data_IF_526351069796
#
_entry.id   IF_526351069796
#
_cell.length_a   1.000
_cell.length_b   1.000
_cell.length_c   1.000
_cell.angle_alpha   90.00
_cell.angle_beta   90.00
_cell.angle_gamma   90.00
#
_symmetry.space_group_name_H-M   'P 1'
#
loop_
_entity.id
_entity.type
_entity.pdbx_description
1 polymer ?
#
# COMPACT_ATOMS: atom_id res chain seq x y z
N UNK A 1 14.17 -20.96 -8.90
CA UNK A 1 14.63 -19.90 -7.98
C UNK A 1 13.61 -20.07 -6.73
N UNK A 2 14.03 -20.16 -5.39
CA UNK A 2 13.08 -20.22 -4.72
C UNK A 2 12.33 -18.81 -4.52
N UNK A 3 11.03 -18.95 -4.32
CA UNK A 3 10.11 -17.45 -3.93
C UNK A 3 10.56 -17.10 -2.69
N UNK A 4 11.21 -15.68 -2.74
CA UNK A 4 11.63 -14.95 -1.31
C UNK A 4 10.40 -15.08 -0.47
N UNK A 5 8.97 -14.95 -0.91
CA UNK A 5 7.93 -15.03 -0.62
C UNK A 5 7.63 -16.31 -0.04
N UNK A 6 7.25 -16.68 0.96
CA UNK A 6 6.39 -18.37 1.27
C UNK A 6 5.59 -18.16 1.57
N UNK A 7 4.98 -19.59 1.84
CA UNK A 7 3.70 -19.86 2.49
C UNK A 7 3.52 -19.24 4.35
N UNK A 8 4.98 -19.14 4.87
CA UNK A 8 5.12 -18.81 5.97
C UNK A 8 4.80 -17.46 6.39
N UNK A 9 5.16 -16.57 5.52
CA UNK A 9 5.13 -15.15 5.03
C UNK A 9 3.56 -14.91 4.95
N UNK A 10 2.95 -15.91 4.36
CA UNK A 10 1.44 -15.23 4.21
C UNK A 10 0.45 -16.13 5.54
N UNK A 11 0.94 -16.64 6.09
CA UNK A 11 0.12 -17.38 7.11
C UNK A 11 0.31 -16.32 8.46
N UNK A 12 1.57 -15.58 8.27
CA UNK A 12 1.58 -14.60 9.44
C UNK A 12 1.27 -13.19 9.21
N UNK A 13 0.95 -13.31 7.84
CA UNK A 13 0.21 -11.43 7.04
C UNK A 13 -0.43 -11.26 8.04
N UNK A 14 -1.00 -9.61 8.13
CA UNK A 14 -2.09 -9.30 8.37
C UNK A 14 -3.49 -9.18 7.61
N UNK A 15 -4.18 -9.20 7.71
CA UNK A 15 -5.90 -8.45 6.75
C UNK A 15 -5.81 -7.26 6.81
N UNK A 16 -6.11 -6.46 6.25
CA UNK A 16 -6.50 -5.17 6.71
C UNK A 16 -7.04 -5.25 7.97
N UNK A 17 -8.26 -5.72 8.32
CA UNK A 17 -9.04 -5.36 9.46
C UNK A 17 -7.78 -5.67 10.99
N UNK A 18 -6.91 -6.95 10.64
CA UNK A 18 -6.07 -6.99 11.72
C UNK A 18 -5.20 -5.78 11.62
N UNK A 19 -4.45 -5.38 10.73
CA UNK A 19 -3.20 -4.32 10.26
C UNK A 19 -4.22 -2.64 11.35
N UNK A 20 -5.47 -2.72 10.67
CA UNK A 20 -5.79 -1.26 11.54
C UNK A 20 -6.09 -1.50 12.73
N UNK A 21 -6.43 -3.09 13.99
CA UNK A 21 -6.48 -2.94 15.05
C UNK A 21 -5.15 -3.05 15.30
N UNK A 22 -4.01 -3.14 14.83
CA UNK A 22 -2.45 -3.26 15.47
C UNK A 22 -2.36 -1.72 15.73
N UNK A 23 -2.30 -1.06 14.47
CA UNK A 23 -2.39 0.45 14.50
C UNK A 23 -3.05 0.97 15.83
N UNK A 24 -4.12 0.45 16.01
CA UNK A 24 -5.01 1.04 17.21
C UNK A 24 -4.53 0.88 18.38
N UNK A 25 -4.29 -0.55 18.54
CA UNK A 25 -3.94 -0.66 19.59
C UNK A 25 -2.48 0.22 19.87
N UNK A 26 -1.36 0.13 19.37
CA UNK A 26 -0.30 0.80 19.39
C UNK A 26 -0.37 1.86 19.98
N UNK A 27 -1.12 2.57 18.94
CA UNK A 27 -1.56 3.93 19.33
C UNK A 27 -2.18 4.50 20.57
N UNK A 28 -2.71 3.61 21.33
CA UNK A 28 -3.55 3.51 22.64
C UNK A 28 -2.28 3.25 23.79
N UNK A 29 -0.97 2.48 22.80
CA UNK A 29 0.24 2.83 23.80
C UNK A 29 1.09 3.54 23.54
N UNK A 30 0.93 4.99 23.14
CA UNK A 30 2.02 5.69 22.24
C UNK A 30 2.99 5.26 21.59
N UNK A 31 2.91 3.80 20.87
CA UNK A 31 3.73 3.44 19.92
C UNK A 31 3.44 3.18 18.29
N UNK A 32 3.61 3.26 17.89
CA UNK A 32 3.74 2.89 16.30
C UNK A 32 4.42 1.37 15.49
N UNK A 33 4.59 0.87 14.27
CA UNK A 33 5.16 0.06 13.60
C UNK A 33 6.12 0.23 13.52
N UNK A 34 7.01 -0.73 13.75
CA UNK A 34 9.05 -0.66 13.60
C UNK A 34 9.65 -0.05 14.71
N UNK A 35 10.99 -0.37 14.71
CA UNK A 35 11.52 0.20 15.35
C UNK A 35 11.96 1.43 15.94
N UNK A 36 11.21 2.33 14.85
CA UNK A 36 11.73 3.81 15.08
C UNK A 36 10.01 4.53 15.83
N UNK A 37 10.24 4.49 17.42
CA UNK A 37 9.84 4.83 18.35
C UNK A 37 9.50 6.30 18.72
N UNK A 38 10.21 7.35 17.38
CA UNK A 38 10.42 8.65 17.92
C UNK A 38 8.94 9.62 18.26
N UNK A 39 8.70 10.41 18.66
CA UNK A 39 7.49 11.32 18.72
C UNK A 39 6.98 11.46 17.10
N UNK A 40 7.83 11.84 16.54
CA UNK A 40 7.62 12.12 15.01
C UNK A 40 6.82 11.20 14.27
N UNK A 41 7.27 9.61 14.90
CA UNK A 41 7.07 8.60 14.36
C UNK A 41 5.44 8.29 14.57
N UNK A 42 4.76 8.51 16.03
CA UNK A 42 3.95 8.36 16.53
C UNK A 42 3.24 9.64 15.99
N UNK A 43 3.39 10.64 15.87
CA UNK A 43 2.54 11.78 15.51
C UNK A 43 1.91 11.30 14.28
N UNK A 44 2.84 10.91 13.28
CA UNK A 44 2.74 10.36 11.91
C UNK A 44 2.16 9.23 11.79
N UNK A 45 2.25 8.44 12.59
CA UNK A 45 1.02 7.24 12.96
C UNK A 45 -0.34 8.03 12.99
N UNK A 46 -0.14 8.95 14.19
CA UNK A 46 -1.69 9.30 14.51
C UNK A 46 -2.33 9.95 13.09
N UNK A 47 -1.87 10.80 12.94
CA UNK A 47 -2.03 11.27 11.42
C UNK A 47 -2.73 10.57 10.22
N UNK A 48 -2.26 9.98 10.25
CA UNK A 48 -2.17 8.30 9.38
C UNK A 48 -3.60 8.01 9.48
N UNK A 49 -3.40 7.18 10.72
CA UNK A 49 -4.99 6.53 11.33
C UNK A 49 -6.02 7.10 10.91
N UNK A 50 -6.29 8.54 10.98
CA UNK A 50 -7.46 9.42 10.74
C UNK A 50 -7.46 9.66 9.10
N UNK A 51 -6.60 9.52 8.10
CA UNK A 51 -6.48 9.60 7.14
C UNK A 51 -7.34 8.44 6.20
N UNK A 52 -7.05 6.85 6.78
CA UNK A 52 -7.14 5.72 6.53
C UNK A 52 -8.71 5.70 7.18
N UNK A 53 -9.02 6.42 8.13
CA UNK A 53 -10.49 6.13 8.68
C UNK A 53 -11.17 7.59 7.73
N UNK A 54 -10.82 8.21 6.94
CA UNK A 54 -11.30 8.89 6.24
C UNK A 54 -11.71 8.32 4.52
N UNK A 55 -10.80 7.69 3.93
CA UNK A 55 -10.82 6.86 3.33
C UNK A 55 -11.69 6.21 3.15
N UNK A 56 -11.96 5.03 4.13
CA UNK A 56 -12.51 3.68 4.41
C UNK A 56 -13.76 4.38 4.23
N UNK A 57 -14.64 5.49 4.52
CA UNK A 57 -15.83 6.26 4.66
C UNK A 57 -15.70 6.80 3.48
N UNK A 58 -15.01 7.50 2.59
CA UNK A 58 -14.82 8.31 1.73
C UNK A 58 -14.68 7.66 0.16
N UNK A 59 -13.81 6.67 0.29
CA UNK A 59 -13.36 5.68 -1.48
C UNK A 59 -14.95 5.37 -1.71
N UNK A 60 -14.83 5.72 -3.23
CA UNK A 60 -15.97 3.87 -3.94
C UNK A 60 -15.15 4.38 -5.10
N UNK A 61 -15.23 2.47 -5.44
CA UNK A 61 -14.49 2.12 -6.27
C UNK A 61 -15.36 2.53 -7.87
N UNK A 62 -14.53 2.52 -9.03
CA UNK A 62 -15.12 2.87 -9.69
C UNK A 62 -15.72 1.77 -10.40
N UNK A 63 -17.10 1.83 -11.40
CA UNK A 63 -17.89 0.90 -11.81
C UNK A 63 -17.20 -0.06 -12.75
N UNK A 64 -16.27 0.63 -13.83
CA UNK A 64 -15.33 -0.20 -14.79
C UNK A 64 -14.30 -1.40 -14.10
N UNK A 65 -14.12 -0.76 -12.62
CA UNK A 65 -12.99 -1.94 -11.80
C UNK A 65 -13.61 -2.69 -10.96
N UNK A 66 -14.89 -2.48 -10.56
CA UNK A 66 -16.01 -3.31 -10.25
C UNK A 66 -16.36 -4.41 -11.17
N UNK A 67 -16.63 -4.16 -12.26
CA UNK A 67 -16.91 -5.39 -12.90
C UNK A 67 -15.59 -6.08 -13.56
N UNK A 68 -14.66 -5.58 -13.54
CA UNK A 68 -13.16 -6.52 -13.55
C UNK A 68 -12.83 -6.92 -12.49
N UNK A 69 -13.22 -6.65 -11.19
CA UNK A 69 -12.91 -7.75 -10.64
C UNK A 69 -13.58 -8.91 -10.59
N UNK A 70 -14.98 -8.48 -10.58
CA UNK A 70 -16.12 -9.69 -10.80
C UNK A 70 -16.07 -10.63 -11.34
N UNK A 71 -15.43 -10.60 -12.78
CA UNK A 71 -15.44 -11.32 -13.74
C UNK A 71 -13.05 -11.49 -13.70
N UNK A 72 -12.65 -11.15 -12.71
CA UNK A 72 -11.61 -11.57 -12.89
C UNK A 72 -11.48 -13.03 -11.72
N UNK A 73 -10.89 -14.05 -12.89
CA UNK A 73 -11.10 -15.48 -11.99
C UNK A 73 -9.81 -16.21 -11.40
N UNK A 74 -8.43 -15.47 -11.70
CA UNK A 74 -7.22 -15.93 -10.88
C UNK A 74 -6.82 -15.50 -9.65
N UNK A 75 -7.03 -16.68 -9.17
CA UNK A 75 -6.42 -16.24 -7.24
C UNK A 75 -5.21 -16.09 -7.09
N UNK A 76 -5.54 -14.87 -6.59
CA UNK A 76 -4.10 -14.02 -6.10
C UNK A 76 -3.98 -13.81 -4.54
N UNK A 77 -2.27 -13.82 -4.42
CA UNK A 77 -2.15 -13.14 -2.71
C UNK A 77 -1.61 -11.79 -3.72
N UNK A 78 -2.23 -10.80 -3.15
CA UNK A 78 -1.52 -9.27 -2.68
C UNK A 78 -1.01 -9.08 -1.59
N UNK A 79 0.50 -9.16 -1.74
CA UNK A 79 1.58 -9.24 -0.50
C UNK A 79 2.13 -7.46 -0.53
N UNK A 80 1.35 -6.91 0.55
CA UNK A 80 1.99 -5.77 0.23
C UNK A 80 2.77 -5.14 1.85
N UNK A 81 3.95 -5.21 1.87
CA UNK A 81 4.88 -4.17 2.60
C UNK A 81 4.37 -3.01 2.73
N UNK A 82 4.33 -2.55 4.40
CA UNK A 82 3.61 -1.10 5.12
C UNK A 82 4.13 -0.97 6.46
N UNK A 83 4.01 0.02 6.88
CA UNK A 83 4.03 0.33 7.99
C UNK A 83 3.31 1.72 8.37
N UNK A 84 2.75 1.67 9.48
CA UNK A 84 1.94 2.78 9.53
C UNK A 84 2.01 4.66 10.17
N UNK A 85 3.10 4.14 10.06
CA UNK A 85 4.15 5.77 10.22
C UNK A 85 4.18 6.44 8.70
N UNK A 86 4.07 5.83 7.51
CA UNK A 86 4.31 5.88 6.33
C UNK A 86 2.59 7.02 5.83
N UNK A 87 3.22 7.82 5.25
CA UNK A 87 2.26 8.98 5.01
C UNK A 87 1.27 7.97 3.47
N UNK A 88 2.24 7.70 2.68
CA UNK A 88 1.98 6.80 1.61
C UNK A 88 1.17 5.79 1.81
N UNK A 89 1.52 4.49 2.88
CA UNK A 89 -0.06 3.79 3.54
C UNK A 89 -0.69 4.19 3.29
N UNK A 90 -0.81 5.25 4.64
CA UNK A 90 -2.29 5.82 4.80
C UNK A 90 -3.27 6.37 3.63
N UNK A 91 -2.46 6.67 2.89
CA UNK A 91 -3.61 7.13 1.27
C UNK A 91 -3.82 5.92 0.07
N UNK A 92 -2.68 4.84 0.31
CA UNK A 92 -3.21 3.83 -1.00
C UNK A 92 -3.57 2.46 -0.13
N UNK A 93 -3.31 2.42 0.84
CA UNK A 93 -3.96 1.29 1.06
C UNK A 93 -5.41 0.81 1.41
N UNK A 94 -6.03 1.48 2.21
CA UNK A 94 -7.41 1.45 2.54
C UNK A 94 -8.24 1.55 0.92
N UNK A 95 -7.81 2.19 -0.19
CA UNK A 95 -8.07 2.07 -1.46
C UNK A 95 -7.64 0.28 -1.52
N UNK A 96 -6.83 0.27 -1.91
CA UNK A 96 -6.30 -1.26 -2.02
C UNK A 96 -7.23 -2.49 -1.63
N UNK A 97 -7.45 -1.89 -0.10
CA UNK A 97 -7.78 -3.10 0.78
C UNK A 97 -9.49 -3.20 0.09
N UNK A 98 -10.20 -2.20 0.00
CA UNK A 98 -11.53 -1.42 -1.04
C UNK A 98 -11.92 -2.49 -2.12
N UNK A 99 -10.65 -2.41 -2.91
CA UNK A 99 -9.80 -3.36 -4.39
C UNK A 99 -10.30 -4.50 -3.79
N UNK A 100 -9.52 -4.92 -2.88
CA UNK A 100 -9.50 -6.76 -2.63
C UNK A 100 -10.83 -7.04 -2.37
N UNK A 101 -11.81 -6.09 -0.71
CA UNK A 101 -12.69 -6.82 -0.60
C UNK A 101 -14.04 -6.77 -1.96
N UNK A 102 -13.59 -6.26 -3.03
CA UNK A 102 -14.81 -6.47 -4.35
C UNK A 102 -14.19 -7.57 -5.22
N UNK A 103 -13.10 -8.39 -4.70
CA UNK A 103 -13.09 -9.81 -5.41
C UNK A 103 -13.09 -10.48 -4.79
N UNK A 104 -13.66 -11.70 -5.43
CA UNK A 104 -13.66 -13.28 -4.30
C UNK A 104 -12.84 -14.20 -4.69
N UNK A 105 -11.84 -13.18 -5.51
CA UNK A 105 -10.05 -14.37 -6.01
C UNK A 105 -8.86 -13.23 -5.58
N UNK A 106 -9.17 -12.24 -4.83
CA UNK A 106 -8.02 -11.73 -4.27
C UNK A 106 -7.64 -11.54 -3.07
N UNK A 107 -6.59 -12.32 -2.63
CA UNK A 107 -6.30 -12.01 -0.61
C UNK A 107 -5.54 -10.87 -0.74
N UNK A 108 -5.84 -10.07 -0.04
CA UNK A 108 -4.66 -9.04 1.12
C UNK A 108 -4.00 -9.86 1.98
N UNK A 109 -2.76 -9.39 1.97
CA UNK A 109 -1.36 -9.96 2.54
C UNK A 109 -0.72 -8.66 3.27
N UNK A 110 -0.80 -7.91 4.47
CA UNK A 110 -0.08 -7.36 4.92
C UNK A 110 1.33 -7.76 5.57
N UNK A 111 2.41 -7.20 5.20
CA UNK A 111 3.48 -7.36 5.93
C UNK A 111 4.09 -6.24 6.67
N UNK A 112 4.45 -5.90 7.67
CA UNK A 112 5.39 -5.17 8.30
C UNK A 112 6.87 -5.03 7.40
N UNK A 113 7.03 -3.53 6.95
CA UNK A 113 8.48 -3.62 6.12
C UNK A 113 9.43 -4.05 6.99
N UNK A 114 9.37 -3.66 8.40
CA UNK A 114 10.76 -3.59 9.20
C UNK A 114 11.54 -4.54 9.34
N UNK A 115 10.05 -5.67 9.89
CA UNK A 115 9.99 -7.02 9.84
C UNK A 115 10.39 -8.36 8.64
N UNK A 116 10.54 -7.69 7.92
CA UNK A 116 10.52 -8.73 6.55
C UNK A 116 11.65 -7.90 5.71
N UNK A 117 12.80 -6.90 6.17
CA UNK A 117 13.60 -6.25 5.20
C UNK A 117 13.92 -6.90 4.07
N UNK A 118 14.46 -9.01 4.38
CA UNK A 118 14.41 -9.21 3.03
C UNK A 118 13.69 -9.26 1.88
N UNK A 119 12.31 -9.41 2.22
CA UNK A 119 11.45 -9.66 1.04
C UNK A 119 12.00 -7.65 0.52
N UNK A 120 11.85 -6.70 1.24
CA UNK A 120 11.80 -5.18 1.12
C UNK A 120 13.01 -5.04 -0.26
N UNK A 121 14.28 -5.51 0.31
CA UNK A 121 15.63 -5.38 -0.17
C UNK A 121 15.47 -6.10 -1.64
N UNK A 122 14.70 -7.17 -1.66
CA UNK A 122 14.51 -7.56 -3.34
C UNK A 122 12.98 -6.43 -4.15
N UNK A 123 12.20 -6.04 -3.49
CA UNK A 123 11.62 -4.74 -4.12
C UNK A 123 12.05 -3.71 -3.74
N UNK A 124 12.98 -3.32 -4.31
CA UNK A 124 13.52 -2.05 -3.78
C UNK A 124 12.63 -1.28 -5.01
N UNK A 125 12.19 0.12 -4.67
CA UNK A 125 11.92 1.33 -6.10
C UNK A 125 12.81 2.24 -6.16
N UNK A 126 13.90 2.34 -7.51
CA UNK A 126 14.85 3.29 -7.35
C UNK A 126 16.33 3.31 -6.44
N UNK A 127 16.31 1.78 -6.28
CA UNK A 127 17.52 1.53 -4.99
C UNK A 127 16.67 2.33 -3.77
N UNK A 128 15.45 2.26 -3.56
CA UNK A 128 15.11 2.58 -2.19
C UNK A 128 13.90 1.69 -1.58
N UNK A 129 14.10 1.44 -0.45
CA UNK A 129 12.96 0.71 0.10
C UNK A 129 11.85 1.52 0.63
N UNK A 130 10.98 1.61 -0.62
CA UNK A 130 9.94 2.47 -0.42
C UNK A 130 8.51 1.59 -0.37
N UNK A 131 7.47 2.21 0.61
CA UNK A 131 6.55 1.80 0.61
C UNK A 131 5.26 2.85 0.54
N UNK A 132 3.89 2.19 1.04
CA UNK A 132 3.36 0.74 0.31
C UNK A 132 4.53 -0.09 -0.91
N UNK A 133 4.67 -1.33 -0.71
CA UNK A 133 5.02 -2.27 -1.94
C UNK A 133 4.22 -3.87 -2.28
N UNK A 134 3.51 -3.62 -3.60
CA UNK A 134 2.74 -4.54 -3.77
C UNK A 134 3.19 -5.77 -4.63
N UNK A 135 3.52 -6.87 -4.24
CA UNK A 135 3.91 -8.17 -4.89
C UNK A 135 2.63 -8.88 -5.42
N UNK A 136 2.14 -8.76 -6.25
CA UNK A 136 0.94 -10.27 -7.07
C UNK A 136 1.61 -11.27 -6.92
N UNK A 137 1.37 -11.97 -6.45
CA UNK A 137 1.31 -13.76 -6.42
C UNK A 137 0.40 -14.66 -6.73
N UNK A 138 0.56 -15.38 -7.25
CA UNK A 138 -0.63 -16.41 -7.89
C UNK A 138 -0.57 -17.35 -6.45
N UNK A 139 -1.87 -17.85 -6.37
CA UNK A 139 -2.00 -18.43 -4.64
C UNK A 139 -1.67 -20.31 -5.22
N UNK A 140 -1.74 -20.55 -6.14
CA UNK A 140 -0.71 -22.00 -6.25
C UNK A 140 -0.07 -22.04 -5.95
N UNK A 141 1.20 -21.57 -6.78
CA UNK A 141 3.03 -21.82 -6.93
C UNK A 141 3.10 -20.14 -5.89
N UNK A 142 3.01 -19.79 -5.94
CA UNK A 142 3.31 -18.40 -5.48
C UNK A 142 4.35 -17.36 -6.64
N UNK A 143 3.79 -18.06 -7.91
CA UNK A 143 4.78 -17.22 -8.64
C UNK A 143 4.35 -15.78 -9.11
N UNK A 144 5.40 -14.82 -8.51
CA UNK A 144 5.35 -13.46 -9.11
C UNK A 144 4.26 -12.85 -10.28
N UNK A 145 3.55 -12.51 -10.74
CA UNK A 145 2.70 -11.63 -11.76
C UNK A 145 2.98 -10.42 -11.95
N UNK A 146 3.67 -9.65 -10.95
CA UNK A 146 3.71 -8.45 -10.88
C UNK A 146 4.30 -7.52 -9.91
N UNK A 147 4.32 -6.37 -9.78
CA UNK A 147 4.37 -5.85 -8.31
C UNK A 147 4.16 -3.98 -8.98
N UNK A 148 3.15 -3.80 -7.43
CA UNK A 148 3.19 -1.76 -7.70
C UNK A 148 3.64 -1.37 -6.55
N UNK A 149 3.80 -0.24 -7.17
CA UNK A 149 4.12 1.18 -5.65
C UNK A 149 5.33 1.96 -6.10
N UNK A 150 5.91 2.92 -5.13
CA UNK A 150 4.68 2.97 -3.44
C UNK A 150 3.68 4.01 -4.02
N UNK A 151 3.90 4.76 -5.23
CA UNK A 151 2.72 5.47 -5.14
C UNK A 151 2.34 5.61 -6.73
N UNK A 152 0.90 6.12 -6.89
CA UNK A 152 0.38 6.43 -7.96
C UNK A 152 1.85 7.17 -9.02
N UNK A 153 1.34 7.32 -10.49
CA UNK A 153 2.40 7.69 -11.25
C UNK A 153 2.23 8.85 -10.86
N UNK A 154 1.40 9.80 -11.01
CA UNK A 154 1.53 11.45 -11.02
C UNK A 154 1.93 11.79 -9.34
N UNK A 155 2.13 11.14 -7.90
CA UNK A 155 2.06 11.35 -7.18
C UNK A 155 3.94 11.07 -6.58
N UNK A 156 4.20 9.64 -7.66
CA UNK A 156 5.81 9.64 -8.01
C UNK A 156 6.51 10.41 -8.63
N UNK A 157 5.85 11.29 -9.54
CA UNK A 157 6.37 12.08 -10.70
C UNK A 157 6.54 13.63 -9.42
N UNK A 158 5.63 13.85 -8.90
CA UNK A 158 5.85 15.13 -7.89
C UNK A 158 6.80 15.09 -6.91
N UNK A 159 7.59 13.73 -6.26
CA UNK A 159 8.54 13.33 -5.52
C UNK A 159 9.67 13.23 -6.27
N UNK A 160 9.72 12.74 -7.73
CA UNK A 160 10.68 12.80 -8.71
C UNK A 160 11.39 14.43 -9.03
N UNK A 161 10.23 15.14 -9.51
CA UNK A 161 10.39 16.62 -9.67
C UNK A 161 11.18 17.36 -8.54
N UNK A 162 10.23 16.87 -7.15
CA UNK A 162 11.18 17.72 -6.03
C UNK A 162 12.74 17.20 -5.77
N UNK A 163 12.48 16.24 -6.19
CA UNK A 163 14.35 15.76 -5.98
C UNK A 163 15.09 16.66 -6.76
N UNK A 164 14.72 17.00 -8.18
CA UNK A 164 15.47 17.51 -8.94
C UNK A 164 15.42 18.56 -8.84
N UNK A 165 14.60 19.69 -8.44
CA UNK A 165 14.86 21.19 -8.03
C UNK A 165 13.96 21.35 -7.47
N UNK A 166 14.34 21.23 -5.83
CA UNK A 166 13.85 21.45 -4.95
C UNK A 166 14.04 22.98 -4.41
N UNK A 167 13.27 23.53 -4.44
CA UNK A 167 12.78 25.20 -4.20
C UNK A 167 12.31 25.03 -2.45
N UNK A 168 11.18 23.79 -2.06
CA UNK A 168 10.46 24.20 -1.33
C UNK A 168 10.94 22.82 0.07
N UNK A 169 10.78 23.14 0.89
CA UNK A 169 10.57 22.52 2.14
C UNK A 169 10.31 20.97 1.86
N UNK A 170 10.59 20.05 3.18
CA UNK A 170 9.84 18.90 2.71
C UNK A 170 8.63 18.72 3.40
N UNK A 171 8.14 19.56 4.12
CA UNK A 171 6.79 19.32 4.94
C UNK A 171 6.04 20.34 3.69
N UNK A 172 6.45 21.29 3.04
CA UNK A 172 5.59 22.13 2.35
C UNK A 172 5.29 20.79 0.83
N UNK A 173 6.47 20.41 0.53
CA UNK A 173 5.73 19.30 0.11
C UNK A 173 5.36 18.03 0.30
N UNK A 174 5.45 18.00 1.48
CA UNK A 174 4.61 17.06 2.10
C UNK A 174 3.17 17.45 1.94
N UNK A 175 2.74 18.35 2.61
CA UNK A 175 1.58 19.08 2.45
C UNK A 175 0.70 19.06 0.90
N UNK A 176 1.43 19.13 0.08
CA UNK A 176 1.42 19.52 -1.23
C UNK A 176 0.61 18.33 -1.96
N UNK A 177 1.57 17.21 -1.66
CA UNK A 177 1.45 15.74 -2.03
C UNK A 177 0.24 14.85 -0.76
N UNK A 178 0.23 15.18 0.05
CA UNK A 178 -1.30 15.09 0.74
C UNK A 178 -2.79 15.53 -0.01
N UNK A 179 -2.16 16.99 -0.33
CA UNK A 179 -3.49 17.86 -0.73
C UNK A 179 -3.80 16.88 -2.45
N UNK A 180 -2.79 16.74 -2.72
CA UNK A 180 -2.68 15.53 -4.32
C UNK A 180 -3.63 14.67 -3.75
N UNK A 181 -3.95 14.45 -2.49
CA UNK A 181 -4.29 13.08 -2.62
C UNK A 181 -5.63 12.99 -2.22
N UNK A 182 -5.46 14.12 -1.50
CA UNK A 182 -6.98 14.22 -0.92
C UNK A 182 -8.01 14.81 -2.24
N UNK A 183 -7.10 15.35 -2.90
CA UNK A 183 -8.21 15.96 -4.49
C UNK A 183 -8.41 14.44 -5.54
N UNK A 184 -7.74 13.71 -6.02
CA UNK A 184 -7.66 12.29 -6.91
C UNK A 184 -8.56 11.30 -5.85
N UNK A 185 -8.49 11.25 -3.94
CA UNK A 185 -9.39 10.34 -4.12
C UNK A 185 -9.17 9.04 -4.27
N UNK A 186 -7.94 8.70 -4.53
CA UNK A 186 -7.62 7.06 -5.15
C UNK A 186 -7.98 7.02 -6.46
N UNK A 187 -8.44 8.19 -7.30
CA UNK A 187 -9.31 8.02 -9.05
C UNK A 187 -7.67 7.05 -9.84
N UNK A 188 -6.68 7.51 -9.43
CA UNK A 188 -5.39 7.52 -10.45
C UNK A 188 -5.04 6.17 -10.03
N UNK A 189 -4.83 5.64 -8.58
CA UNK A 189 -4.58 4.64 -8.42
C UNK A 189 -5.68 3.56 -8.99
N UNK A 190 -7.15 3.42 -8.80
CA UNK A 190 -7.99 2.35 -9.17
C UNK A 190 -7.85 2.56 -10.71
N UNK A 191 -7.27 3.43 -11.49
CA UNK A 191 -7.17 3.67 -12.90
C UNK A 191 -5.83 2.67 -13.04
N UNK A 192 -4.83 2.57 -12.55
CA UNK A 192 -3.85 2.16 -12.98
C UNK A 192 -3.87 0.06 -12.13
N UNK A 193 -4.61 0.20 -11.37
CA UNK A 193 -5.11 -1.09 -10.66
C UNK A 193 -5.87 -2.19 -12.15
N UNK A 194 -6.87 -0.87 -12.44
CA UNK A 194 -7.78 -1.62 -13.74
C UNK A 194 -6.55 -1.76 -15.03
N UNK A 195 -5.56 -1.31 -15.29
CA UNK A 195 -5.04 -1.88 -16.17
C UNK A 195 -3.62 -2.93 -15.85
N UNK A 196 -3.58 -2.86 -14.72
CA UNK A 196 -2.70 -4.13 -13.92
C UNK A 196 -3.57 -5.79 -13.63
N UNK A 197 -4.82 -5.39 -13.63
CA UNK A 197 -5.96 -6.49 -13.64
C UNK A 197 -5.67 -7.50 -15.41
N UNK A 198 -5.79 -6.45 -15.95
CA UNK A 198 -6.27 -6.72 -17.85
C UNK A 198 -4.70 -7.34 -17.91
N UNK A 199 -3.68 -7.40 -17.27
CA UNK A 199 -2.10 -7.44 -17.67
C UNK A 199 -2.16 -8.60 -16.76
N UNK A 200 -2.36 -9.11 -15.24
CA UNK A 200 -2.21 -10.07 -14.30
C UNK A 200 -3.33 -11.43 -14.75
N UNK A 201 -4.49 -11.08 -16.04
CA UNK A 201 -5.60 -11.81 -16.08
C UNK A 201 -4.77 -12.49 -17.25
N UNK A 202 -3.58 -12.26 -17.55
CA UNK A 202 -3.15 -13.37 -18.66
C UNK A 202 -2.24 -14.65 -18.25
#
# INVERSE_FOLDING_TARGET
>A
MQNIITRKHIEKSLSYSEYRNLVEELLAKNKTTGTNQSEAYIGYTKLNFQRMERLEKTVKLLPELIDVLQEFSTPLYWVILAEAWCGDVAQNLPVIAKITDASPNIELCILLRDENAEIMDAYLTNGARSIPKLIALKQDDLSEIGSWGPRPQTAQNMLLEHKKNAQETKEEFSKKLHAWYGKDKGNELQQEFLELLKYWQK
#
